data_IF_755218883893
#
_entry.id   IF_755218883893
#
_cell.length_a   1.000
_cell.length_b   1.000
_cell.length_c   1.000
_cell.angle_alpha   90.00
_cell.angle_beta   90.00
_cell.angle_gamma   90.00
#
_symmetry.space_group_name_H-M   'P 1'
#
loop_
_entity.id
_entity.type
_entity.pdbx_description
1 polymer ?
#
# COMPACT_ATOMS: atom_id res chain seq x y z
N UNK A 1 3.58 17.60 -0.25
CA UNK A 1 2.27 17.16 -0.62
C UNK A 1 2.51 17.30 -2.37
N UNK A 2 1.44 16.60 -2.84
CA UNK A 2 1.24 16.52 -4.19
C UNK A 2 -0.11 17.68 -4.39
N UNK A 3 0.62 18.05 -5.87
CA UNK A 3 -0.51 19.46 -6.01
C UNK A 3 -1.18 18.79 -7.81
N UNK A 4 -2.50 18.72 -7.57
CA UNK A 4 -3.22 18.03 -9.01
C UNK A 4 -2.88 18.88 -10.25
N UNK A 5 -2.35 20.32 -9.73
CA UNK A 5 -2.24 21.43 -10.86
C UNK A 5 -0.65 21.37 -11.51
N UNK A 6 0.14 20.75 -10.89
CA UNK A 6 1.49 20.00 -10.97
C UNK A 6 1.65 19.20 -11.59
N UNK A 7 0.64 17.57 -10.94
CA UNK A 7 1.45 16.50 -11.41
C UNK A 7 -0.09 15.96 -12.15
N UNK A 8 -1.15 16.81 -12.52
CA UNK A 8 -2.53 16.34 -13.20
C UNK A 8 -3.47 15.51 -12.27
N UNK A 9 -4.57 15.33 -12.47
CA UNK A 9 -5.78 14.71 -11.50
C UNK A 9 -5.54 13.36 -11.44
N UNK A 10 -5.33 13.12 -12.32
CA UNK A 10 -5.24 11.30 -12.78
C UNK A 10 -4.37 10.90 -11.44
N UNK A 11 -2.96 11.48 -11.82
CA UNK A 11 -1.22 11.29 -10.44
C UNK A 11 -1.92 11.52 -9.27
N UNK A 12 -2.54 12.46 -9.16
CA UNK A 12 -2.77 13.02 -7.72
C UNK A 12 -3.91 12.33 -6.94
N UNK A 13 -4.82 11.94 -8.25
CA UNK A 13 -6.22 10.69 -7.49
C UNK A 13 -5.72 9.78 -7.29
N UNK A 14 -4.46 8.73 -8.01
CA UNK A 14 -4.01 7.60 -7.43
C UNK A 14 -3.07 7.19 -6.29
N UNK A 15 -2.43 8.76 -6.47
CA UNK A 15 -1.19 8.74 -5.70
C UNK A 15 -2.06 8.67 -4.15
N UNK A 16 -3.41 9.39 -4.26
CA UNK A 16 -3.97 9.71 -2.74
C UNK A 16 -4.83 8.07 -2.46
N UNK A 17 -5.00 7.39 -3.61
CA UNK A 17 -5.89 6.62 -3.10
C UNK A 17 -4.76 5.15 -2.93
N UNK A 18 -3.85 5.55 -3.79
CA UNK A 18 -2.77 4.36 -2.99
C UNK A 18 -2.38 4.72 -1.67
N UNK A 19 -2.46 5.62 -1.11
CA UNK A 19 -2.14 6.31 0.45
C UNK A 19 -3.08 6.05 1.02
N UNK A 20 -4.39 6.51 1.10
CA UNK A 20 -5.21 5.75 1.96
C UNK A 20 -5.48 3.82 1.95
N UNK A 21 -5.17 3.14 1.07
CA UNK A 21 -5.00 1.78 0.80
C UNK A 21 -3.97 1.30 2.24
N UNK A 22 -3.35 2.16 1.83
CA UNK A 22 -1.49 1.42 2.86
C UNK A 22 -2.02 2.17 4.04
N UNK A 23 -2.25 3.38 4.53
CA UNK A 23 -2.77 3.74 5.81
C UNK A 23 -4.04 2.89 6.42
N UNK A 24 -5.24 1.74 5.66
CA UNK A 24 -6.13 1.50 6.28
C UNK A 24 -5.37 0.09 6.73
N UNK A 25 -4.41 -0.31 5.63
CA UNK A 25 -3.26 -1.31 5.74
C UNK A 25 -2.67 -1.40 7.34
N UNK A 26 -2.01 -0.16 8.15
CA UNK A 26 -1.35 0.08 8.54
C UNK A 26 -2.32 -0.28 10.07
N UNK A 27 -4.15 0.36 9.83
CA UNK A 27 -4.26 0.16 11.14
C UNK A 27 -4.88 -0.82 11.19
N UNK A 28 -4.98 -1.79 10.49
CA UNK A 28 -5.84 -3.65 10.44
C UNK A 28 -4.40 -4.29 10.95
N UNK A 29 -2.82 -3.84 10.58
CA UNK A 29 -1.37 -4.33 10.99
C UNK A 29 -1.78 -4.68 12.51
N UNK A 30 -2.00 -3.71 12.83
CA UNK A 30 -1.93 -3.65 15.21
C UNK A 30 -3.03 -5.03 15.02
N UNK A 31 -4.43 -4.77 14.53
CA UNK A 31 -5.64 -5.57 14.81
C UNK A 31 -5.04 -7.24 14.43
N UNK A 32 -4.43 -7.41 13.35
CA UNK A 32 -4.04 -8.36 12.70
C UNK A 32 -2.85 -9.24 13.86
N UNK A 33 -1.97 -8.19 14.40
CA UNK A 33 -1.16 -8.87 15.22
C UNK A 33 -1.68 -9.57 16.75
N UNK A 34 -2.37 -8.84 16.79
CA UNK A 34 -3.58 -9.63 18.20
C UNK A 34 -4.25 -10.82 17.81
N UNK A 35 -5.17 -10.41 17.08
CA UNK A 35 -6.33 -11.51 16.95
C UNK A 35 -6.46 -12.60 15.31
N UNK A 36 -5.51 -12.21 14.81
CA UNK A 36 -5.37 -12.88 13.69
C UNK A 36 -5.81 -11.97 12.04
N UNK A 37 -5.49 -12.98 11.18
CA UNK A 37 -6.32 -12.68 9.91
C UNK A 37 -7.55 -13.04 9.46
N UNK A 38 -7.65 -14.18 10.26
CA UNK A 38 -9.34 -15.19 10.41
C UNK A 38 -10.32 -14.12 10.92
N UNK A 39 -10.07 -12.91 11.82
CA UNK A 39 -11.22 -12.06 12.29
C UNK A 39 -11.18 -10.94 11.92
N UNK A 40 -10.91 -10.90 10.65
CA UNK A 40 -11.22 -9.66 9.75
C UNK A 40 -12.33 -10.34 9.41
N UNK A 41 -13.24 -9.06 8.53
CA UNK A 41 -14.04 -8.94 7.82
C UNK A 41 -13.77 -9.15 5.91
N UNK A 42 -14.19 -9.83 5.50
CA UNK A 42 -13.93 -9.75 3.59
C UNK A 42 -13.44 -8.81 3.12
N UNK A 43 -14.27 -7.77 3.50
CA UNK A 43 -13.53 -6.41 2.78
C UNK A 43 -12.54 -6.10 3.35
N UNK A 44 -11.97 -6.19 4.60
CA UNK A 44 -10.31 -5.75 5.18
C UNK A 44 -9.58 -6.90 4.78
N UNK A 45 -9.71 -8.21 4.84
CA UNK A 45 -9.28 -9.00 3.91
C UNK A 45 -8.43 -8.71 2.33
N UNK A 46 -9.93 -7.85 1.98
CA UNK A 46 -9.67 -7.60 0.19
C UNK A 46 -8.86 -6.34 0.30
N UNK A 47 -8.55 -5.68 1.56
CA UNK A 47 -8.44 -4.48 1.89
C UNK A 47 -6.38 -4.69 2.17
N UNK A 48 -6.33 -5.65 3.23
CA UNK A 48 -5.10 -6.10 3.64
C UNK A 48 -4.50 -6.78 2.07
N UNK A 49 -5.13 -7.52 1.17
CA UNK A 49 -4.28 -8.08 -0.04
C UNK A 49 -3.65 -7.16 -1.07
N UNK A 50 -4.89 -6.19 -1.00
CA UNK A 50 -4.50 -5.42 -2.05
C UNK A 50 -3.10 -4.00 -1.98
N UNK A 51 -3.54 -3.63 -0.42
CA UNK A 51 -2.02 -3.14 -0.03
C UNK A 51 -1.03 -3.89 -0.04
N UNK A 52 -0.22 -5.36 0.65
CA UNK A 52 0.50 -6.16 0.40
C UNK A 52 0.92 -6.31 -1.38
N UNK A 53 0.09 -6.29 -2.05
CA UNK A 53 0.57 -5.88 -3.72
C UNK A 53 0.75 -4.83 -3.77
N UNK A 54 0.47 -3.60 -3.37
CA UNK A 54 0.73 -2.14 -3.50
C UNK A 54 1.88 -2.28 -2.91
N UNK A 55 2.57 -2.68 -1.84
CA UNK A 55 3.82 -2.82 -1.34
C UNK A 55 4.91 -3.09 -2.14
N UNK A 56 4.39 -4.28 -2.69
CA UNK A 56 5.44 -5.50 -3.43
C UNK A 56 5.58 -4.95 -4.40
N UNK A 57 4.42 -3.91 -5.49
CA UNK A 57 4.79 -3.64 -6.72
C UNK A 57 6.03 -2.30 -7.23
N UNK A 58 5.39 -1.23 -5.35
CA UNK A 58 6.54 -0.20 -5.12
C UNK A 58 7.91 -0.85 -5.05
N UNK A 59 8.24 -2.07 -4.63
CA UNK A 59 10.05 -2.97 -4.56
C UNK A 59 10.28 -2.57 -6.31
N UNK A 60 11.17 -2.48 -6.72
CA UNK A 60 11.90 -2.63 -7.49
C UNK A 60 13.46 -3.28 -8.03
N UNK A 61 13.96 -4.03 -7.89
CA UNK A 61 15.80 -3.71 -8.24
C UNK A 61 16.22 -2.76 -8.41
N UNK A 62 17.30 -2.33 -7.75
CA UNK A 62 18.01 -1.37 -8.49
C UNK A 62 19.15 -1.44 -9.03
N UNK A 63 19.77 -1.34 -10.52
CA UNK A 63 21.12 -1.28 -10.76
C UNK A 63 21.98 -1.50 -10.07
N UNK A 64 22.11 -0.58 -9.14
CA UNK A 64 23.17 -0.15 -8.17
C UNK A 64 23.35 -1.33 -7.48
N UNK A 65 22.39 -1.72 -7.39
CA UNK A 65 22.36 -2.82 -6.13
C UNK A 65 22.65 -4.43 -6.44
N UNK A 66 23.16 -4.52 -7.76
CA UNK A 66 22.99 -5.79 -8.40
C UNK A 66 24.41 -7.02 -7.66
N UNK A 67 25.25 -5.83 -7.35
CA UNK A 67 26.82 -6.42 -7.14
C UNK A 67 26.37 -6.91 -5.45
N UNK A 68 25.27 -6.51 -5.08
CA UNK A 68 24.91 -6.67 -3.00
C UNK A 68 24.25 -7.85 -3.12
N UNK A 69 23.02 -8.01 -4.01
CA UNK A 69 21.77 -9.09 -4.43
C UNK A 69 22.19 -10.05 -4.95
#
# INVERSE_FOLDING_TARGET
QLDPLIVGEEHYNVARGVQGVLQRYKELKDIIAILGMDELSEEDKQSVSRARKIQRFLSQPFFVAEVFT
#
